data_IF_248903695255
#
_entry.id   IF_248903695255
#
_cell.length_a   1.000
_cell.length_b   1.000
_cell.length_c   1.000
_cell.angle_alpha   90.00
_cell.angle_beta   90.00
_cell.angle_gamma   90.00
#
_symmetry.space_group_name_H-M   'P 1'
#
loop_
_entity.id
_entity.type
_entity.pdbx_description
1 polymer ?
#
# COMPACT_ATOMS: atom_id res chain seq x y z
N UNK A 1 -4.04 -11.36 9.25
CA UNK A 1 -5.05 -10.95 8.17
C UNK A 1 -6.59 -12.20 8.60
N UNK A 2 -6.20 -13.46 8.77
CA UNK A 2 -7.46 -14.22 8.81
C UNK A 2 -8.77 -13.36 8.80
N UNK A 3 -9.24 -12.84 10.38
CA UNK A 3 -10.25 -11.67 10.49
C UNK A 3 -10.68 -10.63 9.15
N UNK A 4 -10.06 -10.69 8.55
CA UNK A 4 -10.40 -9.43 7.06
C UNK A 4 -11.84 -10.03 6.65
N UNK A 5 -12.83 -9.13 6.35
CA UNK A 5 -14.02 -9.17 5.93
C UNK A 5 -13.85 -8.63 4.84
N UNK A 6 -12.60 -8.37 4.20
CA UNK A 6 -12.89 -7.24 2.51
C UNK A 6 -13.82 -6.56 2.48
N UNK A 7 -13.99 -5.23 3.63
CA UNK A 7 -15.31 -4.53 3.15
C UNK A 7 -14.74 -3.27 2.95
N UNK A 8 -13.04 -3.32 2.62
CA UNK A 8 -12.33 -1.85 1.98
C UNK A 8 -12.36 -0.90 2.78
N UNK A 9 -13.23 -0.65 4.02
CA UNK A 9 -13.03 0.73 5.05
C UNK A 9 -11.87 1.70 4.94
N UNK A 10 -10.58 0.54 4.86
CA UNK A 10 -9.59 1.05 4.78
C UNK A 10 -8.76 1.36 3.86
N UNK A 11 -9.53 0.72 2.25
CA UNK A 11 -8.91 1.89 1.10
C UNK A 11 -10.10 3.38 1.73
N UNK A 12 -10.93 3.34 1.99
CA UNK A 12 -11.90 4.37 1.35
C UNK A 12 -11.99 5.46 2.09
N UNK A 13 -11.20 4.95 3.39
CA UNK A 13 -10.13 6.02 4.68
C UNK A 13 -9.10 6.73 4.40
N UNK A 14 -8.54 6.00 3.57
CA UNK A 14 -7.10 6.53 3.25
C UNK A 14 -6.97 7.68 2.41
N UNK A 15 -6.33 8.78 2.32
CA UNK A 15 -6.12 9.78 1.34
C UNK A 15 -5.10 9.43 0.53
N UNK A 16 -4.27 8.33 0.06
CA UNK A 16 -3.08 8.11 -0.63
C UNK A 16 -4.10 6.92 -1.54
N UNK A 17 -5.13 6.25 -1.36
CA UNK A 17 -6.10 5.62 -2.07
C UNK A 17 -6.95 6.12 -2.83
N UNK A 18 -6.51 7.20 -3.71
CA UNK A 18 -7.19 8.19 -5.02
C UNK A 18 -7.48 7.25 -6.04
N UNK A 19 -7.17 6.18 -6.97
CA UNK A 19 -7.08 5.27 -8.26
C UNK A 19 -8.61 5.83 -8.62
N UNK A 20 -8.39 6.32 -9.57
CA UNK A 20 -9.73 6.33 -10.59
C UNK A 20 -10.63 4.68 -10.47
N UNK A 21 -9.55 3.73 -10.75
CA UNK A 21 -10.08 2.40 -10.77
C UNK A 21 -8.87 1.50 -9.89
N UNK A 22 -9.89 0.99 -9.17
CA UNK A 22 -9.00 -0.17 -8.09
C UNK A 22 -9.26 -1.35 -9.01
N UNK A 23 -7.82 -2.57 -8.47
CA UNK A 23 -7.61 -3.60 -8.79
C UNK A 23 -9.21 -4.75 -8.18
N UNK A 24 -9.31 -4.10 -6.92
CA UNK A 24 -10.65 -5.44 -6.27
C UNK A 24 -12.10 -4.82 -6.89
N UNK A 25 -12.34 -3.70 -8.15
CA UNK A 25 -13.33 -3.40 -8.70
C UNK A 25 -13.21 -4.25 -9.92
N UNK A 26 -12.33 -4.68 -10.57
CA UNK A 26 -12.09 -5.56 -11.69
C UNK A 26 -12.77 -6.60 -12.03
N UNK A 27 -13.35 -7.07 -12.27
CA UNK A 27 -13.39 -8.45 -12.38
C UNK A 27 -13.15 -9.25 -13.63
N UNK A 28 -12.44 -8.33 -14.46
CA UNK A 28 -11.76 -9.07 -15.60
C UNK A 28 -10.76 -8.40 -16.43
N UNK A 29 -9.61 -8.79 -16.32
CA UNK A 29 -9.02 -9.85 -15.27
C UNK A 29 -9.34 -9.85 -13.74
N UNK A 30 -9.58 -11.15 -13.30
CA UNK A 30 -9.86 -10.53 -11.78
C UNK A 30 -8.68 -11.05 -11.12
N UNK A 31 -8.07 -10.24 -10.56
CA UNK A 31 -6.29 -10.27 -9.98
C UNK A 31 -6.71 -10.52 -8.25
N UNK A 32 -7.93 -10.19 -8.34
CA UNK A 32 -8.12 -10.53 -6.41
C UNK A 32 -9.30 -10.78 -6.33
N UNK A 33 -9.48 -12.51 -5.90
CA UNK A 33 -10.51 -12.68 -5.37
C UNK A 33 -11.53 -11.72 -4.41
N UNK A 34 -12.87 -11.62 -4.97
CA UNK A 34 -13.56 -10.36 -3.76
C UNK A 34 -13.95 -11.08 -2.51
N UNK A 35 -14.09 -12.32 -2.81
CA UNK A 35 -14.96 -13.00 -1.40
C UNK A 35 -13.87 -12.94 -0.71
N UNK A 36 -13.99 -12.97 1.11
CA UNK A 36 -13.25 -12.83 2.00
C UNK A 36 -12.74 -14.41 2.75
N UNK A 37 -11.45 -14.71 2.34
CA UNK A 37 -10.59 -15.83 2.38
C UNK A 37 -9.52 -16.00 2.66
N UNK A 38 -8.52 -16.27 2.92
CA UNK A 38 -7.01 -16.25 3.21
C UNK A 38 -6.09 -15.20 2.16
N UNK A 39 -6.01 -16.46 0.84
CA UNK A 39 -5.53 -15.81 0.17
C UNK A 39 -5.71 -14.23 -0.42
N UNK A 40 -7.11 -14.36 -0.52
CA UNK A 40 -8.03 -12.77 -1.14
C UNK A 40 -7.59 -11.74 -0.07
N UNK A 41 -7.61 -12.04 0.87
CA UNK A 41 -7.24 -11.53 2.22
C UNK A 41 -5.54 -11.35 2.59
N UNK A 42 -4.91 -12.22 1.94
CA UNK A 42 -3.64 -11.38 1.74
C UNK A 42 -3.24 -10.70 0.02
N UNK A 43 -3.70 -11.12 -0.95
CA UNK A 43 -3.84 -10.47 -1.96
C UNK A 43 -3.74 -9.44 -1.63
N UNK A 44 -5.12 -8.51 -1.06
CA UNK A 44 -5.45 -7.58 -1.33
C UNK A 44 -4.36 -6.45 -0.41
N UNK A 45 -3.81 -7.64 0.56
CA UNK A 45 -3.19 -6.23 1.68
C UNK A 45 -2.08 -6.20 1.41
N UNK A 46 -1.25 -7.03 0.68
CA UNK A 46 0.18 -6.84 -0.05
C UNK A 46 0.14 -5.76 -0.93
N UNK A 47 -1.06 -6.03 -1.77
CA UNK A 47 -0.96 -4.79 -3.11
C UNK A 47 -1.01 -3.61 -2.76
N UNK A 48 -2.15 -3.45 -1.95
CA UNK A 48 -2.15 -2.14 -0.97
C UNK A 48 -1.09 -1.32 -0.40
N UNK A 49 -0.05 -2.42 0.19
CA UNK A 49 0.93 -2.02 0.92
C UNK A 49 2.13 -1.74 -0.13
N UNK A 50 1.88 -2.61 -1.05
CA UNK A 50 2.85 -1.91 -2.26
C UNK A 50 2.54 -0.64 -2.81
N UNK A 51 0.87 -0.46 -3.07
CA UNK A 51 0.79 0.86 -3.67
C UNK A 51 0.93 1.80 -2.95
N UNK A 52 1.05 1.70 -1.65
CA UNK A 52 1.33 2.68 -0.61
C UNK A 52 3.02 2.81 -0.49
N UNK A 53 3.87 2.21 -1.01
CA UNK A 53 5.07 2.26 -0.51
C UNK A 53 5.49 3.73 -1.19
N UNK A 54 6.15 4.50 -0.84
CA UNK A 54 6.46 5.73 -0.59
C UNK A 54 5.64 6.78 -0.74
N UNK A 55 4.19 6.68 -0.31
CA UNK A 55 3.25 7.65 -0.54
C UNK A 55 2.53 7.52 0.70
N UNK A 56 2.50 6.50 1.90
CA UNK A 56 2.28 6.55 2.90
C UNK A 56 2.41 7.89 3.64
N UNK A 57 1.72 8.86 4.58
CA UNK A 57 1.84 9.76 5.11
C UNK A 57 1.45 9.40 6.82
N UNK A 58 1.72 8.14 6.92
CA UNK A 58 1.39 7.77 8.15
C UNK A 58 -0.52 8.09 9.04
N UNK A 59 -1.22 8.98 8.28
CA UNK A 59 -2.34 9.24 8.75
C UNK A 59 -3.12 8.66 9.93
N UNK A 60 -3.08 7.10 9.82
CA UNK A 60 -3.93 5.91 10.57
C UNK A 60 -5.02 6.11 10.20
N UNK A 61 -5.85 6.50 9.11
CA UNK A 61 -7.12 6.52 9.31
C UNK A 61 -7.31 4.91 8.47
N UNK A 62 -6.39 4.66 8.16
CA UNK A 62 -6.64 2.78 7.63
C UNK A 62 -7.11 2.30 9.24
N UNK A 63 -5.98 2.19 10.16
CA UNK A 63 -6.41 1.41 11.24
C UNK A 63 -8.23 1.68 12.03
N UNK A 64 -8.23 3.05 12.15
CA UNK A 64 -9.13 3.31 13.10
C UNK A 64 -10.28 3.02 12.39
N UNK A 65 -10.43 3.00 10.59
CA UNK A 65 -11.98 2.51 9.74
C UNK A 65 -11.63 0.89 10.14
N UNK A 66 -10.83 0.20 10.77
CA UNK A 66 -11.35 -1.45 10.08
C UNK A 66 -12.18 -1.70 11.28
N UNK A 67 -13.26 -2.40 11.51
CA UNK A 67 -14.19 -2.82 11.96
C UNK A 67 -13.90 -3.94 12.77
N UNK A 68 -12.89 -4.60 12.21
CA UNK A 68 -12.19 -6.38 13.00
C UNK A 68 -10.77 -5.78 13.09
N UNK A 69 -10.39 -4.56 13.53
CA UNK A 69 -9.05 -4.13 14.50
C UNK A 69 -7.79 -4.94 13.92
N UNK A 70 -7.96 -4.82 12.54
CA UNK A 70 -6.39 -5.10 12.19
C UNK A 70 -5.60 -3.89 12.21
N UNK A 71 -4.16 -3.92 12.55
CA UNK A 71 -3.09 -3.24 12.48
C UNK A 71 -2.79 -2.87 10.98
N UNK A 72 -3.28 -2.43 10.31
CA UNK A 72 -2.77 -1.88 9.19
C UNK A 72 -2.01 -1.19 8.79
N UNK A 73 -1.46 -0.28 9.67
CA UNK A 73 -0.45 0.93 9.57
C UNK A 73 1.00 -0.19 10.17
N UNK A 74 1.08 -1.27 10.69
CA UNK A 74 2.30 -2.11 10.45
C UNK A 74 2.99 -2.43 9.75
N UNK A 75 1.97 -2.78 8.32
CA UNK A 75 3.05 -3.17 7.18
C UNK A 75 3.35 -1.80 6.54
N UNK A 76 2.13 -0.97 6.21
CA UNK A 76 2.54 0.36 5.51
C UNK A 76 3.81 0.80 6.42
N UNK A 77 3.83 0.68 7.54
CA UNK A 77 5.10 1.56 8.25
C UNK A 77 6.32 1.03 7.62
N UNK A 78 6.38 -0.30 7.83
CA UNK A 78 7.39 -1.37 6.94
C UNK A 78 8.12 -1.26 5.72
N UNK A 79 6.50 -0.86 4.97
CA UNK A 79 7.11 -0.63 3.71
C UNK A 79 7.78 1.16 3.49
N UNK A 80 7.08 1.77 4.52
CA UNK A 80 7.63 3.45 4.26
C UNK A 80 9.08 3.36 4.92
N UNK A 81 9.66 2.42 5.91
CA UNK A 81 11.08 2.32 6.57
C UNK A 81 12.04 1.47 5.32
N UNK A 82 11.38 0.33 4.62
CA UNK A 82 12.14 0.21 3.38
C UNK A 82 12.57 1.15 2.37
N UNK A 83 11.34 2.21 1.65
CA UNK A 83 11.45 3.38 1.07
C UNK A 83 12.81 4.12 1.73
N UNK A 84 12.74 4.41 2.93
CA UNK A 84 13.48 5.53 3.56
C UNK A 84 15.03 4.61 3.01
N UNK A 85 15.24 3.75 3.85
CA UNK A 85 16.36 3.52 3.84
C UNK A 85 16.95 2.68 2.21
N UNK A 86 16.73 2.46 1.40
CA UNK A 86 16.43 2.35 0.35
C UNK A 86 16.82 3.93 -0.35
N UNK A 87 15.93 4.77 -0.54
CA UNK A 87 15.79 5.88 -1.56
C UNK A 87 16.13 7.21 -0.57
N UNK A 88 15.94 7.31 1.36
CA UNK A 88 16.10 8.35 1.95
C UNK A 88 14.52 9.62 1.41
N UNK A 89 13.66 8.53 1.14
CA UNK A 89 12.24 9.31 0.68
C UNK A 89 11.33 9.54 1.95
N UNK A 90 10.55 10.54 2.09
CA UNK A 90 9.79 10.40 3.16
C UNK A 90 8.61 10.88 2.42
N UNK A 91 7.69 10.22 2.74
CA UNK A 91 6.06 10.73 2.04
C UNK A 91 5.19 11.89 2.53
N UNK A 92 4.78 13.06 1.91
CA UNK A 92 4.68 14.38 2.10
C UNK A 92 4.92 14.87 3.33
N UNK A 93 6.51 15.00 3.50
CA UNK A 93 7.74 16.03 3.14
C UNK A 93 7.46 16.84 2.82
N UNK A 94 7.79 16.81 1.50
CA UNK A 94 8.31 17.96 0.49
C UNK A 94 7.37 17.64 -1.15
N UNK A 95 7.29 18.47 -2.10
CA UNK A 95 6.04 18.46 -2.99
C UNK A 95 7.68 18.07 -4.21
N UNK A 96 8.65 18.65 -3.39
CA UNK A 96 10.04 18.44 -4.94
C UNK A 96 10.39 16.97 -4.86
N UNK A 97 10.25 16.08 -4.23
CA UNK A 97 10.72 15.02 -3.53
C UNK A 97 10.05 14.26 -5.35
N UNK A 98 10.65 13.30 -5.98
CA UNK A 98 10.30 12.25 -6.79
C UNK A 98 9.58 11.25 -6.00
N UNK A 99 8.38 10.86 -6.64
CA UNK A 99 7.77 9.58 -5.98
C UNK A 99 8.75 8.30 -6.74
N UNK A 100 9.03 7.82 -5.52
CA UNK A 100 10.40 6.09 -5.42
C UNK A 100 9.94 5.35 -7.05
N UNK A 101 8.50 5.17 -6.65
CA UNK A 101 8.31 3.76 -7.88
C UNK A 101 7.46 4.45 -9.08
N UNK A 102 7.86 5.94 -9.67
CA UNK A 102 7.90 7.16 -10.72
C UNK A 102 8.96 7.26 -11.22
N UNK A 103 10.11 7.40 -10.40
CA UNK A 103 10.83 7.68 -10.68
C UNK A 103 12.33 6.86 -10.89
N UNK A 104 13.35 7.55 -12.08
CA UNK A 104 14.72 6.53 -12.21
C UNK A 104 15.70 7.35 -11.82
N UNK A 105 17.09 7.04 -11.22
CA UNK A 105 18.08 7.13 -10.95
C UNK A 105 19.46 6.07 -11.79
N UNK A 106 20.30 6.66 -12.22
CA UNK A 106 21.30 5.58 -12.54
C UNK A 106 22.28 5.01 -11.56
N UNK A 107 22.15 6.06 -10.67
CA UNK A 107 22.85 5.43 -9.65
C UNK A 107 21.78 4.80 -8.34
N UNK A 108 20.97 4.35 -8.65
CA UNK A 108 20.09 3.92 -7.76
C UNK A 108 20.58 2.06 -7.11
N UNK A 109 20.74 1.83 -6.08
CA UNK A 109 21.64 0.48 -5.83
C UNK A 109 20.36 -0.61 -6.55
N UNK A 110 20.81 -1.15 -7.63
CA UNK A 110 20.57 -1.99 -8.59
C UNK A 110 21.05 -3.35 -7.51
N UNK A 111 20.92 -3.49 -6.57
CA UNK A 111 21.22 -4.64 -5.72
C UNK A 111 20.65 -5.88 -6.24
N UNK A 112 19.39 -6.63 -7.47
CA UNK A 112 19.07 -7.23 -7.59
C UNK A 112 19.78 -7.62 -9.08
N UNK A 113 20.31 -6.59 -9.70
CA UNK A 113 20.50 -7.29 -11.20
C UNK A 113 22.32 -7.71 -10.58
N UNK A 114 22.31 -8.86 -10.41
CA UNK A 114 23.64 -9.80 -9.95
C UNK A 114 24.16 -9.97 -11.56
#
# INVERSE_FOLDING_TARGET
LSKCIKCYACRQACPMCYCRRCIVDCNQPQWVNTSSHTLGNFEWNIVRAFHLAGRCVECGNCDRSCPVNIPLRLLNRRMAKEVFDAFDHFSGMSTNQEPVLASFKKDDPETFIL
#
